data_IF_617666716944
#
_entry.id   IF_617666716944
#
_cell.length_a   1.000
_cell.length_b   1.000
_cell.length_c   1.000
_cell.angle_alpha   90.00
_cell.angle_beta   90.00
_cell.angle_gamma   90.00
#
_symmetry.space_group_name_H-M   'P 1'
#
loop_
_entity.id
_entity.type
_entity.pdbx_description
1 polymer ?
#
# COMPACT_ATOMS: atom_id res chain seq x y z
N UNK A 1 33.44 62.08 -34.25
CA UNK A 1 32.04 61.68 -34.50
C UNK A 1 31.90 61.58 -33.24
N UNK A 2 30.75 61.69 -32.14
CA UNK A 2 30.93 61.47 -30.66
C UNK A 2 30.47 60.16 -30.49
N UNK A 3 30.82 59.26 -29.69
CA UNK A 3 30.41 57.33 -29.21
C UNK A 3 28.70 57.63 -28.48
N UNK A 4 27.86 56.70 -29.33
CA UNK A 4 26.50 56.44 -28.34
C UNK A 4 26.94 55.90 -26.78
N UNK A 5 26.53 56.75 -26.03
CA UNK A 5 26.36 56.35 -24.70
C UNK A 5 25.83 55.19 -24.00
N UNK A 6 26.40 54.08 -23.62
CA UNK A 6 26.01 52.71 -23.39
C UNK A 6 25.28 53.28 -22.03
N UNK A 7 23.90 53.07 -21.81
CA UNK A 7 22.49 52.68 -20.81
C UNK A 7 23.40 51.68 -19.55
N UNK A 8 23.68 52.56 -18.57
CA UNK A 8 23.84 51.56 -17.88
C UNK A 8 22.34 51.12 -16.77
N UNK A 9 22.22 49.52 -16.39
CA UNK A 9 20.54 49.53 -15.24
C UNK A 9 21.25 49.01 -14.07
N UNK A 10 21.19 49.65 -12.85
CA UNK A 10 21.41 49.04 -11.82
C UNK A 10 20.44 47.87 -11.22
N UNK A 11 21.59 46.73 -10.90
CA UNK A 11 21.11 45.39 -10.02
C UNK A 11 20.54 45.80 -9.46
N UNK A 12 19.18 45.71 -8.52
CA UNK A 12 18.89 45.88 -7.45
C UNK A 12 18.93 44.36 -6.27
N UNK A 13 19.58 43.69 -6.61
CA UNK A 13 20.39 42.65 -5.90
C UNK A 13 21.55 42.84 -5.27
N UNK A 14 22.59 43.05 -6.15
CA UNK A 14 23.64 43.46 -5.42
C UNK A 14 24.33 45.03 -5.99
N UNK A 15 23.50 45.84 -6.47
CA UNK A 15 23.42 47.34 -6.74
C UNK A 15 24.55 47.59 -7.38
N UNK A 16 25.29 46.68 -7.75
CA UNK A 16 25.99 47.07 -9.25
C UNK A 16 25.60 47.37 -10.60
N UNK A 17 26.04 48.43 -11.39
CA UNK A 17 25.59 48.86 -13.10
C UNK A 17 26.13 47.96 -13.32
N UNK A 18 25.17 47.25 -14.22
CA UNK A 18 25.41 46.52 -15.55
C UNK A 18 25.22 47.27 -16.98
N UNK A 19 25.65 47.26 -18.04
CA UNK A 19 25.28 47.08 -19.29
C UNK A 19 23.58 46.58 -19.69
N UNK A 20 22.97 47.26 -20.13
CA UNK A 20 21.61 46.72 -20.33
C UNK A 20 20.93 45.83 -20.97
N UNK A 21 22.04 44.81 -21.54
CA UNK A 21 22.17 43.28 -22.04
C UNK A 21 22.39 42.60 -20.88
N UNK A 22 23.05 43.29 -19.59
CA UNK A 22 23.20 41.48 -18.81
C UNK A 22 22.67 41.69 -17.54
N UNK A 23 21.28 42.89 -17.65
CA UNK A 23 20.31 42.86 -16.40
C UNK A 23 19.23 42.45 -17.16
N UNK A 24 18.36 41.40 -16.69
CA UNK A 24 16.79 40.76 -16.80
C UNK A 24 16.16 41.57 -15.74
N UNK A 25 14.70 41.86 -16.57
CA UNK A 25 13.76 42.43 -15.42
C UNK A 25 13.01 41.33 -15.09
N UNK A 26 12.57 41.87 -13.71
CA UNK A 26 12.23 40.71 -12.88
C UNK A 26 10.66 39.64 -13.68
N UNK A 27 9.99 40.73 -14.71
CA UNK A 27 8.79 40.03 -15.27
C UNK A 27 9.35 38.96 -16.26
N UNK A 28 10.31 38.67 -16.24
CA UNK A 28 10.88 37.41 -17.17
C UNK A 28 11.47 36.49 -16.35
N UNK A 29 11.68 36.42 -15.26
CA UNK A 29 12.48 35.21 -14.13
C UNK A 29 10.96 34.69 -13.40
N UNK A 30 10.66 33.26 -13.86
CA UNK A 30 9.76 32.54 -13.00
C UNK A 30 9.43 32.75 -11.70
N UNK A 31 7.92 32.60 -11.72
CA UNK A 31 7.28 32.32 -10.11
C UNK A 31 7.94 31.77 -9.01
N UNK A 32 8.60 30.89 -9.07
CA UNK A 32 9.80 29.80 -7.87
C UNK A 32 10.75 31.15 -7.72
N UNK A 33 11.54 31.23 -8.48
CA UNK A 33 13.13 31.98 -7.99
C UNK A 33 12.24 33.49 -7.52
N UNK A 34 11.15 34.17 -8.59
CA UNK A 34 10.83 35.22 -8.07
C UNK A 34 10.43 35.24 -6.32
N UNK A 35 9.97 34.58 -5.63
CA UNK A 35 9.04 34.02 -4.52
C UNK A 35 10.54 34.32 -3.73
N UNK A 36 11.31 32.96 -3.64
CA UNK A 36 12.79 33.36 -3.00
C UNK A 36 13.47 34.54 -3.00
N UNK A 37 13.63 35.50 -3.77
CA UNK A 37 14.54 36.74 -4.25
C UNK A 37 13.43 37.46 -3.42
N UNK A 38 11.84 37.60 -3.21
CA UNK A 38 11.34 38.47 -2.30
C UNK A 38 11.08 38.48 -1.15
N UNK A 39 11.85 36.67 -0.45
CA UNK A 39 11.83 36.80 0.72
C UNK A 39 12.86 37.20 0.90
N UNK A 40 13.81 37.02 0.04
CA UNK A 40 15.29 37.68 0.76
C UNK A 40 15.34 39.36 0.59
N UNK A 41 14.24 39.68 0.08
CA UNK A 41 14.43 41.52 -0.80
C UNK A 41 13.35 42.18 -0.52
N UNK A 42 12.77 42.82 0.07
CA UNK A 42 11.66 43.56 0.62
C UNK A 42 11.24 44.28 -0.44
N UNK A 43 12.47 45.04 -1.02
CA UNK A 43 12.12 45.75 -2.24
C UNK A 43 11.75 45.12 -3.76
N UNK A 44 11.78 44.23 -4.24
CA UNK A 44 11.21 43.76 -5.31
C UNK A 44 10.40 43.67 -5.95
N UNK A 45 10.47 44.80 -6.98
CA UNK A 45 8.96 44.69 -7.80
C UNK A 45 8.90 44.35 -9.08
N UNK A 46 7.13 44.19 -9.74
CA UNK A 46 8.18 43.40 -10.91
C UNK A 46 8.72 44.06 -12.36
N UNK A 47 9.16 45.63 -12.03
CA UNK A 47 10.30 46.75 -12.06
C UNK A 47 11.50 46.33 -12.09
N UNK A 48 11.69 45.64 -11.19
CA UNK A 48 13.06 45.25 -10.70
C UNK A 48 14.23 44.65 -12.19
N UNK A 49 14.95 45.30 -11.31
CA UNK A 49 16.54 44.20 -12.78
C UNK A 49 17.51 43.84 -11.82
N UNK A 50 18.17 42.05 -11.93
CA UNK A 50 18.42 41.50 -11.66
C UNK A 50 19.90 41.24 -12.53
N UNK A 51 21.15 41.25 -12.12
CA UNK A 51 22.18 40.51 -12.88
C UNK A 51 22.14 39.41 -12.87
N UNK A 52 22.87 38.68 -14.05
CA UNK A 52 22.75 37.57 -14.64
C UNK A 52 23.83 36.51 -13.42
N UNK A 53 25.07 36.97 -12.74
CA UNK A 53 25.31 36.49 -11.71
C UNK A 53 24.48 36.03 -10.89
N UNK A 54 23.85 37.18 -9.95
CA UNK A 54 23.15 37.17 -8.90
C UNK A 54 21.65 35.97 -9.16
N UNK A 55 21.14 35.88 -10.04
CA UNK A 55 20.28 35.56 -10.81
C UNK A 55 20.56 33.76 -11.08
N UNK A 56 21.15 33.41 -11.65
CA UNK A 56 22.19 32.40 -11.56
C UNK A 56 22.27 31.84 -9.91
N UNK A 57 22.91 32.58 -8.56
CA UNK A 57 23.14 32.28 -7.52
C UNK A 57 21.64 31.76 -7.04
N UNK A 58 20.38 32.61 -7.06
CA UNK A 58 19.26 32.43 -6.29
C UNK A 58 18.80 31.01 -7.45
N UNK A 59 19.24 30.84 -8.15
CA UNK A 59 18.73 29.67 -9.54
C UNK A 59 19.05 28.09 -8.70
N UNK A 60 20.37 28.34 -8.01
CA UNK A 60 21.10 26.94 -7.59
C UNK A 60 20.53 27.18 -6.36
N UNK A 61 20.56 28.03 -4.95
CA UNK A 61 19.94 28.16 -4.24
C UNK A 61 18.22 27.54 -3.85
N UNK A 62 17.92 28.21 -5.11
CA UNK A 62 16.44 27.21 -5.49
C UNK A 62 16.00 25.65 -5.52
N UNK A 63 17.04 25.58 -6.16
CA UNK A 63 17.24 24.36 -6.27
C UNK A 63 17.81 23.25 -5.53
N UNK A 64 19.11 23.79 -4.63
CA UNK A 64 19.59 22.98 -3.25
C UNK A 64 18.23 22.86 -1.98
N UNK A 65 17.23 24.12 -1.74
CA UNK A 65 16.43 24.25 -1.09
C UNK A 65 15.46 22.95 -1.55
N UNK A 66 15.10 23.05 -3.00
CA UNK A 66 13.68 21.69 -3.39
C UNK A 66 14.45 20.32 -3.26
N UNK A 67 15.40 20.23 -3.58
CA UNK A 67 15.97 19.03 -3.20
C UNK A 67 15.98 18.62 -1.56
N UNK A 68 16.41 19.17 -1.25
CA UNK A 68 16.50 19.03 0.25
C UNK A 68 15.12 19.10 1.11
N UNK A 69 13.83 19.67 0.58
CA UNK A 69 12.34 19.62 1.57
C UNK A 69 12.18 18.03 0.73
N UNK A 70 12.39 17.85 -0.60
CA UNK A 70 12.07 16.54 -0.88
C UNK A 70 12.34 15.04 -0.36
N UNK A 71 13.35 15.35 0.13
CA UNK A 71 14.55 14.36 1.06
C UNK A 71 14.02 14.17 2.27
N UNK A 72 13.36 15.75 2.77
CA UNK A 72 12.73 15.23 4.19
C UNK A 72 11.02 14.57 4.18
N UNK A 73 10.11 15.39 2.97
CA UNK A 73 8.67 14.54 2.75
C UNK A 73 8.74 13.20 2.79
N UNK A 74 9.62 12.48 1.70
CA UNK A 74 9.95 11.41 1.51
C UNK A 74 9.34 10.51 2.91
N UNK A 75 10.64 11.11 3.52
CA UNK A 75 10.78 10.31 4.80
C UNK A 75 9.49 10.36 5.74
N UNK A 76 9.02 11.63 6.14
CA UNK A 76 8.06 11.80 6.99
C UNK A 76 6.20 11.19 6.66
N UNK A 77 6.13 10.78 4.89
CA UNK A 77 5.31 10.05 4.48
C UNK A 77 6.00 8.50 4.79
N UNK A 78 6.99 7.77 4.48
CA UNK A 78 7.29 6.60 5.12
C UNK A 78 6.76 6.30 6.38
N UNK A 79 6.89 7.37 7.41
CA UNK A 79 6.44 7.40 8.77
C UNK A 79 4.95 7.01 8.70
N UNK A 80 3.88 8.00 8.09
CA UNK A 80 2.55 7.56 7.87
C UNK A 80 2.28 6.33 7.94
N UNK A 81 2.63 6.15 6.48
CA UNK A 81 2.53 4.57 5.96
C UNK A 81 3.07 3.67 6.97
N UNK A 82 4.02 3.56 8.08
CA UNK A 82 4.05 2.65 8.78
C UNK A 82 3.20 2.72 9.94
N UNK A 83 2.90 3.86 10.18
CA UNK A 83 2.04 4.10 11.74
C UNK A 83 1.01 3.44 11.24
N UNK A 84 0.28 3.57 10.57
CA UNK A 84 -1.43 3.29 9.57
C UNK A 84 -1.22 2.33 9.44
N UNK A 85 0.04 1.24 9.23
CA UNK A 85 0.10 -0.13 9.53
C UNK A 85 -0.02 -0.91 10.54
N UNK A 86 0.80 -0.45 11.32
CA UNK A 86 0.82 -0.54 12.86
C UNK A 86 -0.97 -0.39 13.54
N UNK A 87 -1.36 0.63 13.44
CA UNK A 87 -2.08 0.45 14.24
C UNK A 87 -3.89 -0.74 13.29
N UNK A 88 -3.68 -1.12 12.38
CA UNK A 88 -4.25 -1.92 11.89
C UNK A 88 -4.36 -3.56 11.98
N UNK A 89 -3.07 -3.69 12.48
CA UNK A 89 -2.54 -5.11 12.79
C UNK A 89 -3.24 -5.27 14.12
N UNK A 90 -3.38 -4.51 15.29
CA UNK A 90 -4.14 -4.73 16.42
C UNK A 90 -5.60 -4.79 16.55
N UNK A 91 -6.13 -4.17 15.64
CA UNK A 91 -7.59 -4.78 15.02
C UNK A 91 -8.00 -5.90 14.74
N UNK A 92 -6.77 -6.45 13.88
CA UNK A 92 -7.07 -7.87 13.17
C UNK A 92 -7.33 -9.07 14.25
N UNK A 93 -6.16 -9.14 15.45
CA UNK A 93 -6.45 -9.91 16.29
C UNK A 93 -7.23 -9.73 17.04
N UNK A 94 -7.72 -9.09 17.61
CA UNK A 94 -9.50 -8.42 18.19
C UNK A 94 -10.14 -9.56 18.01
N UNK A 95 -10.28 -9.09 16.51
CA UNK A 95 -11.37 -9.94 15.88
C UNK A 95 -11.82 -11.58 16.27
N UNK A 96 -10.68 -11.86 16.25
CA UNK A 96 -10.92 -13.42 16.40
C UNK A 96 -10.59 -14.11 17.43
N UNK A 97 -10.64 -13.01 18.56
CA UNK A 97 -11.24 -13.93 19.93
C UNK A 97 -12.36 -13.83 20.56
N UNK A 98 -13.17 -12.78 19.77
CA UNK A 98 -14.64 -13.03 20.10
C UNK A 98 -15.14 -14.47 19.45
N UNK A 99 -14.80 -15.01 18.68
CA UNK A 99 -15.52 -16.12 18.18
C UNK A 99 -15.76 -17.54 18.68
N UNK A 100 -14.76 -17.81 19.67
CA UNK A 100 -14.34 -18.78 20.19
C UNK A 100 -15.34 -19.35 21.74
N UNK A 101 -16.17 -18.11 21.91
CA UNK A 101 -16.46 -18.46 23.50
C UNK A 101 -18.43 -18.88 23.91
N UNK A 102 -18.82 -19.50 22.71
CA UNK A 102 -20.28 -19.90 22.74
C UNK A 102 -20.43 -21.28 22.38
N UNK A 103 -19.86 -22.09 23.22
CA UNK A 103 -19.72 -23.68 22.68
C UNK A 103 -20.23 -24.17 24.06
N UNK A 104 -21.89 -24.57 23.80
CA UNK A 104 -22.33 -25.55 24.78
C UNK A 104 -22.03 -26.72 25.42
N UNK A 105 -22.78 -26.96 26.59
CA UNK A 105 -22.24 -28.32 27.06
C UNK A 105 -22.47 -29.29 26.49
N UNK A 106 -23.86 -29.82 25.86
CA UNK A 106 -24.04 -31.04 25.16
C UNK A 106 -23.34 -30.63 23.06
N UNK A 107 -23.36 -29.58 22.66
CA UNK A 107 -22.04 -29.57 22.15
C UNK A 107 -20.26 -30.49 22.42
N UNK A 108 -20.47 -29.92 23.61
CA UNK A 108 -18.71 -30.23 24.04
C UNK A 108 -18.80 -32.63 23.97
N UNK A 109 -19.85 -32.33 24.71
CA UNK A 109 -20.32 -33.78 24.63
C UNK A 109 -20.60 -34.74 23.40
N UNK A 110 -21.01 -34.06 22.17
CA UNK A 110 -20.96 -34.55 20.97
C UNK A 110 -19.99 -34.35 20.23
N UNK A 111 -18.95 -33.50 20.23
CA UNK A 111 -17.92 -33.91 20.16
C UNK A 111 -16.59 -34.48 20.40
N UNK A 112 -17.15 -34.92 21.58
CA UNK A 112 -16.12 -36.34 22.01
C UNK A 112 -16.64 -37.50 21.35
N UNK A 113 -18.30 -37.95 21.38
CA UNK A 113 -18.47 -38.75 21.50
C UNK A 113 -17.98 -39.23 19.15
N UNK A 114 -18.34 -38.28 18.73
CA UNK A 114 -17.46 -38.09 17.82
C UNK A 114 -16.62 -38.44 17.16
N UNK A 115 -15.52 -38.27 17.89
CA UNK A 115 -14.00 -38.09 17.88
C UNK A 115 -13.83 -39.36 17.96
N UNK A 116 -14.68 -40.10 19.43
CA UNK A 116 -14.04 -41.17 19.65
C UNK A 116 -14.92 -42.78 18.52
N UNK A 117 -16.04 -42.22 18.12
CA UNK A 117 -16.63 -43.02 17.38
C UNK A 117 -16.22 -42.83 15.73
N UNK A 118 -15.43 -41.84 15.25
CA UNK A 118 -14.74 -41.91 13.98
C UNK A 118 -13.41 -42.33 13.73
N UNK A 119 -12.99 -42.90 15.27
CA UNK A 119 -11.28 -43.48 15.03
C UNK A 119 -11.27 -44.65 14.49
N UNK A 120 -10.33 -45.04 13.50
CA UNK A 120 -10.29 -46.88 13.41
C UNK A 120 -9.52 -47.46 14.46
N UNK A 121 -9.35 -46.93 15.85
CA UNK A 121 -8.73 -48.01 16.90
C UNK A 121 -9.91 -47.90 17.66
N UNK A 122 -11.36 -47.31 17.76
CA UNK A 122 -12.77 -47.96 18.11
C UNK A 122 -13.52 -48.89 17.70
N UNK A 123 -13.35 -48.87 15.69
CA UNK A 123 -13.81 -49.68 14.80
C UNK A 123 -12.73 -51.06 15.16
N UNK A 124 -11.80 -51.25 15.70
CA UNK A 124 -11.21 -52.56 15.65
C UNK A 124 -11.45 -53.39 17.16
N UNK A 125 -11.44 -52.00 17.93
CA UNK A 125 -11.85 -52.45 19.45
C UNK A 125 -12.95 -53.19 19.30
N UNK A 126 -14.19 -52.50 18.86
CA UNK A 126 -15.40 -53.28 18.86
C UNK A 126 -15.46 -54.45 17.96
N UNK A 127 -15.12 -54.82 17.08
CA UNK A 127 -14.97 -55.64 16.31
C UNK A 127 -14.30 -56.88 17.04
N UNK A 128 -13.16 -56.67 17.75
CA UNK A 128 -12.86 -57.81 19.04
C UNK A 128 -13.81 -58.53 19.63
N UNK A 129 -14.51 -57.04 20.50
CA UNK A 129 -15.04 -57.23 21.53
C UNK A 129 -16.48 -57.92 20.78
N UNK A 130 -17.18 -57.98 20.02
CA UNK A 130 -17.99 -58.68 19.09
C UNK A 130 -17.94 -59.92 18.71
N UNK A 131 -16.35 -60.21 17.80
CA UNK A 131 -16.27 -61.41 17.61
C UNK A 131 -15.64 -61.96 19.06
N UNK A 132 -15.26 -61.53 20.39
CA UNK A 132 -14.90 -62.63 21.73
C UNK A 132 -16.69 -63.11 22.09
N UNK A 133 -17.61 -61.94 21.88
CA UNK A 133 -18.83 -62.14 23.07
C UNK A 133 -19.42 -63.50 21.69
N UNK A 134 -19.02 -63.18 20.98
CA UNK A 134 -19.82 -64.55 19.49
C UNK A 134 -19.08 -65.98 19.75
N UNK A 135 -17.43 -65.88 20.02
CA UNK A 135 -16.78 -67.03 20.81
C UNK A 135 -17.43 -67.70 22.00
N UNK A 136 -17.48 -66.63 23.29
CA UNK A 136 -17.81 -67.09 24.31
C UNK A 136 -19.42 -67.99 23.98
N UNK A 137 -20.19 -67.41 23.62
CA UNK A 137 -21.40 -67.58 23.70
C UNK A 137 -21.65 -69.04 22.26
N UNK A 138 -20.80 -68.99 21.77
CA UNK A 138 -21.23 -70.22 20.71
C UNK A 138 -20.30 -71.43 21.43
N UNK A 139 -18.89 -71.12 22.31
CA UNK A 139 -18.15 -72.42 22.77
C UNK A 139 -19.50 -72.57 24.20
N UNK A 140 -20.15 -71.98 24.70
CA UNK A 140 -20.68 -71.87 25.95
C UNK A 140 -21.67 -72.57 25.43
N UNK A 141 -21.88 -72.92 24.67
CA UNK A 141 -23.03 -74.04 24.09
C UNK A 141 -23.41 -75.02 24.55
N UNK A 142 -21.91 -76.02 25.10
CA UNK A 142 -22.19 -77.47 25.80
C UNK A 142 -22.45 -77.33 26.93
N UNK A 143 -22.63 -76.52 27.65
CA UNK A 143 -23.28 -76.32 29.51
C UNK A 143 -24.28 -75.78 29.61
N UNK A 144 -24.79 -74.13 29.48
CA UNK A 144 -26.28 -73.56 29.36
C UNK A 144 -25.48 -72.28 28.91
N UNK A 145 -25.46 -72.03 27.67
CA UNK A 145 -25.49 -70.31 26.78
C UNK A 145 -26.43 -69.45 27.33
N UNK A 146 -25.87 -67.86 27.49
CA UNK A 146 -26.30 -66.43 27.97
C UNK A 146 -27.41 -66.15 26.76
N UNK A 147 -26.26 -65.68 25.19
CA UNK A 147 -27.44 -65.73 24.34
C UNK A 147 -26.94 -66.63 23.25
N UNK A 148 -28.31 -67.56 23.07
CA UNK A 148 -28.23 -68.44 21.93
C UNK A 148 -28.11 -68.03 20.90
N UNK A 149 -27.34 -68.74 19.34
CA UNK A 149 -27.63 -68.17 18.66
C UNK A 149 -29.35 -68.44 18.24
N UNK A 150 -30.06 -67.57 17.63
CA UNK A 150 -29.23 -66.38 16.95
C UNK A 150 -28.80 -64.80 17.46
N UNK A 151 -28.98 -65.14 18.61
CA UNK A 151 -28.07 -63.60 19.45
C UNK A 151 -28.97 -62.74 19.54
N UNK A 152 -29.99 -62.87 20.19
CA UNK A 152 -31.36 -61.71 20.52
C UNK A 152 -31.18 -60.65 21.20
N UNK A 153 -29.83 -60.58 21.97
CA UNK A 153 -29.58 -59.78 23.27
C UNK A 153 -28.17 -58.63 22.58
N UNK A 154 -27.81 -59.40 21.85
CA UNK A 154 -26.10 -58.66 20.62
C UNK A 154 -27.26 -57.74 19.75
N UNK A 155 -28.11 -58.59 19.13
CA UNK A 155 -28.93 -57.15 17.74
C UNK A 155 -29.87 -56.26 18.46
N UNK A 156 -30.55 -56.71 20.00
CA UNK A 156 -31.24 -55.43 20.67
C UNK A 156 -29.96 -54.47 20.96
N UNK A 157 -29.30 -54.87 21.59
CA UNK A 157 -28.04 -54.05 21.75
C UNK A 157 -27.47 -53.10 21.01
N UNK A 158 -26.64 -53.63 19.61
CA UNK A 158 -26.41 -53.08 18.26
C UNK A 158 -27.34 -52.22 17.58
N UNK A 159 -29.17 -52.56 17.66
CA UNK A 159 -29.99 -51.94 17.00
C UNK A 159 -30.36 -50.36 17.65
N UNK A 160 -30.03 -50.61 19.31
CA UNK A 160 -30.21 -49.30 20.20
C UNK A 160 -29.10 -48.27 20.03
N UNK A 161 -27.82 -49.08 20.19
CA UNK A 161 -26.43 -47.94 19.58
C UNK A 161 -26.75 -47.53 17.93
N UNK A 162 -27.06 -48.67 17.25
CA UNK A 162 -27.33 -47.86 15.63
C UNK A 162 -28.11 -46.55 15.72
N UNK A 163 -29.69 -46.85 16.80
CA UNK A 163 -30.49 -45.83 16.85
C UNK A 163 -30.18 -44.36 17.38
N UNK A 164 -29.11 -44.36 18.49
CA UNK A 164 -28.61 -43.40 18.80
C UNK A 164 -27.31 -42.84 18.25
N UNK A 165 -27.13 -43.54 17.36
CA UNK A 165 -25.57 -43.31 16.19
C UNK A 165 -25.96 -42.01 15.10
N UNK A 166 -27.04 -42.33 15.01
CA UNK A 166 -27.51 -41.58 13.93
C UNK A 166 -27.99 -40.14 13.92
N UNK A 167 -28.51 -39.87 14.74
CA UNK A 167 -28.81 -38.52 15.22
C UNK A 167 -27.15 -37.68 16.14
N UNK A 168 -26.48 -38.47 16.59
CA UNK A 168 -25.53 -38.02 16.87
C UNK A 168 -24.56 -38.00 15.88
N UNK A 169 -23.88 -38.60 15.41
CA UNK A 169 -23.51 -38.45 13.98
C UNK A 169 -24.07 -36.82 13.00
N UNK A 170 -25.43 -37.11 13.01
CA UNK A 170 -26.28 -36.12 12.08
C UNK A 170 -25.85 -34.68 13.22
N UNK A 171 -25.48 -34.53 14.32
CA UNK A 171 -25.68 -33.46 15.16
C UNK A 171 -24.17 -32.51 15.04
N UNK A 172 -23.36 -33.75 14.89
CA UNK A 172 -21.41 -33.53 14.73
C UNK A 172 -21.37 -32.95 13.27
N UNK A 173 -22.06 -33.31 12.09
CA UNK A 173 -22.19 -32.71 10.63
C UNK A 173 -22.28 -31.59 10.93
N UNK A 174 -23.84 -31.03 11.68
CA UNK A 174 -24.30 -30.28 11.36
C UNK A 174 -23.79 -28.97 11.95
N UNK A 175 -23.06 -29.37 13.48
CA UNK A 175 -21.74 -28.70 13.56
C UNK A 175 -20.53 -28.33 13.32
N UNK A 176 -20.29 -29.15 12.17
CA UNK A 176 -19.15 -29.18 11.32
C UNK A 176 -19.60 -28.20 10.55
N UNK A 177 -20.42 -28.03 9.78
CA UNK A 177 -21.45 -27.15 8.93
C UNK A 177 -21.04 -25.69 9.17
N UNK A 178 -21.47 -26.01 10.76
CA UNK A 178 -21.69 -24.46 11.09
C UNK A 178 -20.16 -23.58 11.09
N UNK A 179 -19.33 -24.51 11.76
CA UNK A 179 -18.05 -23.81 12.22
C UNK A 179 -17.15 -23.78 10.84
N UNK A 180 -17.50 -24.25 9.47
CA UNK A 180 -16.42 -24.57 8.65
C UNK A 180 -17.68 -22.85 7.78
N UNK A 181 -18.74 -23.30 7.79
CA UNK A 181 -19.78 -21.54 7.14
C UNK A 181 -19.07 -20.54 8.20
N UNK A 182 -18.73 -20.65 9.45
CA UNK A 182 -18.28 -19.45 10.27
C UNK A 182 -16.68 -18.94 9.40
N UNK A 183 -15.96 -20.29 9.31
CA UNK A 183 -14.63 -19.67 8.92
C UNK A 183 -14.65 -19.70 7.53
N UNK A 184 -15.37 -20.24 6.58
CA UNK A 184 -15.79 -19.19 5.06
C UNK A 184 -15.95 -18.15 5.02
N UNK A 185 -17.20 -17.62 5.89
CA UNK A 185 -17.38 -15.94 6.15
C UNK A 185 -16.20 -15.02 6.23
N UNK A 186 -15.65 -15.64 7.40
CA UNK A 186 -14.45 -14.71 8.34
C UNK A 186 -13.34 -14.92 7.03
N UNK A 187 -12.65 -15.78 6.49
CA UNK A 187 -12.24 -15.97 5.51
C UNK A 187 -12.19 -15.03 4.50
N UNK A 188 -13.75 -14.92 3.99
CA UNK A 188 -14.11 -13.81 3.06
C UNK A 188 -14.01 -12.53 3.13
N UNK A 189 -14.35 -12.13 4.35
CA UNK A 189 -14.26 -10.79 5.42
C UNK A 189 -12.91 -10.67 4.84
N UNK A 190 -11.75 -11.06 5.49
CA UNK A 190 -10.28 -10.92 5.68
C UNK A 190 -9.75 -10.83 4.19
N UNK A 191 -10.34 -11.55 2.96
CA UNK A 191 -10.11 -11.07 1.79
C UNK A 191 -10.61 -10.08 1.18
N UNK A 192 -12.23 -9.90 1.13
CA UNK A 192 -12.41 -8.42 0.98
C UNK A 192 -11.73 -7.26 1.98
N UNK A 193 -11.24 -6.90 3.06
CA UNK A 193 -10.65 -6.20 3.49
C UNK A 193 -8.86 -6.01 2.79
N UNK A 194 -8.77 -6.99 2.66
CA UNK A 194 -6.84 -6.41 2.32
C UNK A 194 -7.42 -6.66 0.49
N UNK A 195 -8.32 -6.90 -0.28
CA UNK A 195 -8.34 -6.02 -1.22
C UNK A 195 -8.48 -4.49 -1.25
N UNK A 196 -9.43 -4.15 -0.46
CA UNK A 196 -9.61 -2.82 0.18
C UNK A 196 -8.71 -2.06 0.36
N UNK A 197 -7.44 -2.75 0.76
CA UNK A 197 -6.44 -2.41 1.30
C UNK A 197 -4.94 -1.84 0.27
N UNK A 198 -5.00 -3.11 -0.55
CA UNK A 198 -4.64 -3.10 -2.08
C UNK A 198 -5.14 -2.11 -2.88
N UNK A 199 -6.86 -1.70 -2.83
CA UNK A 199 -6.76 -0.65 -3.93
C UNK A 199 -6.75 0.68 -3.35
N UNK A 200 -7.09 0.96 -1.42
CA UNK A 200 -6.43 1.78 -1.19
C UNK A 200 -4.85 2.93 -1.16
N UNK A 201 -3.97 1.27 -1.00
CA UNK A 201 -2.32 1.94 -1.05
C UNK A 201 -2.28 2.22 -2.89
N UNK A 202 -3.14 1.34 -3.77
CA UNK A 202 -3.39 2.15 -5.38
C UNK A 202 -3.03 3.12 -5.14
N UNK A 203 -4.26 3.84 -5.11
CA UNK A 203 -4.74 5.06 -5.17
C UNK A 203 -3.65 6.12 -4.72
N UNK A 204 -3.44 5.65 -3.13
CA UNK A 204 -2.41 6.74 -2.68
C UNK A 204 -1.38 6.80 -3.55
N UNK A 205 -0.64 5.41 -3.92
CA UNK A 205 0.84 5.38 -4.88
C UNK A 205 0.55 6.45 -6.26
N UNK A 206 -1.05 6.10 -6.80
CA UNK A 206 -1.06 6.59 -8.47
C UNK A 206 -0.72 8.22 -7.72
N UNK A 207 -0.93 8.56 -6.55
CA UNK A 207 -1.38 10.45 -6.15
C UNK A 207 0.19 10.49 -6.17
N UNK A 208 0.72 10.05 -5.63
CA UNK A 208 2.41 10.33 -5.80
C UNK A 208 3.17 9.93 -6.92
N UNK A 209 2.85 9.01 -7.43
CA UNK A 209 3.30 8.76 -9.14
C UNK A 209 2.73 10.52 -9.95
N UNK A 210 1.61 10.64 -9.60
CA UNK A 210 1.48 12.12 -10.35
C UNK A 210 1.87 13.10 -9.99
N UNK A 211 2.34 12.93 -8.46
CA UNK A 211 2.92 14.42 -7.73
C UNK A 211 4.48 15.01 -8.60
N UNK A 212 5.15 13.42 -8.42
CA UNK A 212 6.34 13.23 -8.76
C UNK A 212 6.22 13.49 -10.53
N UNK A 213 5.80 12.54 -11.40
CA UNK A 213 5.31 13.27 -12.71
C UNK A 213 5.37 14.94 -12.93
N UNK A 214 4.43 15.47 -12.73
CA UNK A 214 4.54 17.18 -12.70
C UNK A 214 5.67 17.53 -11.89
N UNK A 215 6.44 17.31 -10.88
CA UNK A 215 7.97 17.96 -10.71
C UNK A 215 8.95 17.45 -11.36
N UNK A 216 8.95 16.38 -12.52
CA UNK A 216 9.57 15.72 -13.71
C UNK A 216 9.36 16.26 -14.52
N UNK A 217 8.04 17.12 -15.12
CA UNK A 217 8.30 18.12 -16.19
C UNK A 217 8.89 19.53 -15.77
N UNK A 218 8.62 20.14 -14.48
CA UNK A 218 8.46 21.52 -14.30
C UNK A 218 10.43 21.63 -14.44
N UNK A 219 10.92 20.41 -13.91
CA UNK A 219 12.30 20.35 -13.79
C UNK A 219 12.57 20.34 -15.38
N UNK A 220 12.22 19.40 -15.73
CA UNK A 220 12.53 19.26 -17.84
C UNK A 220 12.27 20.59 -18.38
N UNK A 221 11.22 21.40 -18.15
CA UNK A 221 10.80 22.66 -18.24
C UNK A 221 12.14 23.72 -18.45
N UNK A 222 12.15 23.53 -17.48
CA UNK A 222 13.66 24.73 -16.18
C UNK A 222 15.24 24.62 -17.33
N UNK A 223 15.57 23.17 -17.10
CA UNK A 223 16.38 22.84 -18.71
C UNK A 223 16.29 23.22 -19.38
N UNK A 224 15.07 23.17 -20.31
CA UNK A 224 15.03 23.87 -21.68
C UNK A 224 15.21 25.08 -22.07
N UNK A 225 14.35 25.88 -20.90
CA UNK A 225 14.65 27.40 -20.69
C UNK A 225 16.58 28.05 -20.32
N UNK A 226 16.85 27.08 -19.96
CA UNK A 226 18.24 27.13 -19.51
C UNK A 226 19.26 27.13 -20.91
N UNK A 227 18.69 25.90 -21.70
CA UNK A 227 19.28 25.83 -23.33
C UNK A 227 19.17 26.87 -23.39
N UNK A 228 18.13 27.35 -23.89
CA UNK A 228 17.57 28.32 -25.04
C UNK A 228 18.30 29.81 -24.88
N UNK A 229 18.18 29.87 -23.47
CA UNK A 229 18.99 30.89 -22.70
C UNK A 229 20.72 31.10 -23.12
N UNK A 230 21.24 29.97 -23.29
CA UNK A 230 22.64 29.57 -23.47
C UNK A 230 22.57 29.56 -25.14
N UNK A 231 21.86 29.12 -26.25
CA UNK A 231 22.16 29.24 -27.28
C UNK A 231 22.17 30.89 -28.04
N UNK A 232 20.92 31.64 -26.95
CA UNK A 232 20.85 33.04 -27.06
C UNK A 232 21.94 34.06 -27.10
N UNK A 233 22.71 33.93 -25.96
CA UNK A 233 23.70 34.49 -25.38
C UNK A 233 24.79 33.99 -26.46
N UNK A 234 25.03 32.45 -26.70
CA UNK A 234 26.28 32.20 -27.94
C UNK A 234 25.75 32.49 -29.49
N UNK A 235 24.51 33.38 -29.40
CA UNK A 235 24.40 33.96 -31.40
C UNK A 235 24.98 35.29 -31.25
N UNK A 236 26.56 35.69 -31.35
CA UNK A 236 26.54 36.91 -31.60
C UNK A 236 26.45 37.59 -33.36
N UNK A 237 25.35 37.89 -33.70
CA UNK A 237 25.17 38.76 -34.95
C UNK A 237 25.79 38.15 -35.98
N UNK A 238 25.11 37.35 -36.98
CA UNK A 238 25.30 37.10 -38.51
C UNK A 238 24.59 38.34 -39.53
N UNK A 239 23.38 39.20 -38.65
CA UNK A 239 22.82 39.87 -39.63
C UNK A 239 23.33 41.50 -40.19
N UNK A 240 24.61 41.81 -39.67
CA UNK A 240 25.14 43.18 -39.86
C UNK A 240 26.02 43.48 -41.14
N UNK A 241 26.09 42.18 -41.75
CA UNK A 241 26.69 42.42 -43.34
C UNK A 241 26.04 42.38 -44.94
N UNK A 242 24.42 42.99 -44.70
CA UNK A 242 24.31 42.65 -45.93
C UNK A 242 23.08 43.95 -46.44
N UNK A 243 23.01 44.87 -45.74
CA UNK A 243 22.66 46.09 -46.48
C UNK A 243 23.72 47.50 -46.23
N UNK A 244 24.47 47.33 -47.14
CA UNK A 244 25.16 48.66 -47.68
C UNK A 244 24.93 48.50 -49.35
N UNK A 245 23.96 49.01 -50.16
CA UNK A 245 23.94 49.36 -51.86
C UNK A 245 25.33 50.17 -52.04
N UNK A 246 25.83 49.95 -53.13
CA UNK A 246 27.10 50.70 -53.84
C UNK A 246 26.31 52.24 -54.35
N UNK A 247 26.53 53.57 -53.38
CA UNK A 247 26.14 54.49 -54.31
C UNK A 247 27.26 54.97 -55.27
N UNK A 248 26.86 55.24 -56.71
CA UNK A 248 27.63 55.20 -57.51
C UNK A 248 28.71 55.98 -57.43
N UNK A 249 29.74 55.95 -58.59
CA UNK A 249 30.00 57.14 -59.15
C UNK A 249 31.39 56.31 -60.02
#
# INVERSE_FOLDING_TARGET
MPQPSKREIRCDVCGQNFPSRAVIPASLIRGPVTALIREQHANWTDDSHICLPDLNRYRTDYIEKSLIEERGELSDLERQVVDSLREHEILTENLNQDYDQQVTVGEHIADIVASFGGSWTFIICFGIVMSLWITINSVALFTRPFDPFPFILLNLVLSCLAAIQAPVIMMSQNRQESKDRLRAEHDYRVNLKAELEIRHLHSKLDLLLTHQWQRLLDIQQLQTDLLEEIVEQRSPKSQRREKNPPTGS
#
